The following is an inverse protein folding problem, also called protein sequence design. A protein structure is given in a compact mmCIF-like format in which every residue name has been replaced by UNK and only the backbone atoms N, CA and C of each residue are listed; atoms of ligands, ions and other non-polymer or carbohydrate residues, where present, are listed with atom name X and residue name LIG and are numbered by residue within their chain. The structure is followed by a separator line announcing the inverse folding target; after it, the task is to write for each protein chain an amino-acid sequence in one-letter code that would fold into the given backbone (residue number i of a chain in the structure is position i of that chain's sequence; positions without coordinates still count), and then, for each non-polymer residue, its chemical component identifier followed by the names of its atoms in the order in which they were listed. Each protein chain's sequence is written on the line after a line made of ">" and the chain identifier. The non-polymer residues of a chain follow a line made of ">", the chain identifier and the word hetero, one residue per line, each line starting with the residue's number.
data_IF_703363830298
#
_entry.id   IF_703363830298
#
_cell.length_a   1.000
_cell.length_b   1.000
_cell.length_c   1.000
_cell.angle_alpha   90.00
_cell.angle_beta   90.00
_cell.angle_gamma   90.00
#
_symmetry.space_group_name_H-M   'P 1'
#
loop_
_entity.id
_entity.type
_entity.pdbx_description
1 polymer ?
#
# COMPACT_ATOMS: atom_id res chain seq x y z
N UNK A 1 -20.42 9.94 -32.19
CA UNK A 1 -19.46 10.01 -31.23
C UNK A 1 -18.38 8.88 -30.84
N UNK A 2 -17.13 9.28 -30.80
CA UNK A 2 -16.28 8.32 -30.89
C UNK A 2 -16.20 7.38 -30.02
N UNK A 3 -16.60 6.18 -29.95
CA UNK A 3 -16.15 5.18 -28.96
C UNK A 3 -14.75 4.81 -28.45
N UNK A 4 -13.63 5.98 -27.72
CA UNK A 4 -12.57 5.71 -27.78
C UNK A 4 -12.49 4.65 -26.35
N UNK A 5 -12.21 3.47 -26.90
CA UNK A 5 -12.03 2.19 -25.70
C UNK A 5 -10.81 2.75 -25.13
N UNK A 6 -10.90 3.25 -24.21
CA UNK A 6 -9.81 3.49 -22.88
C UNK A 6 -8.86 2.83 -23.38
N UNK A 7 -7.70 2.24 -23.89
CA UNK A 7 -6.68 1.58 -24.26
C UNK A 7 -5.88 1.29 -22.21
N UNK A 8 -6.36 -0.11 -21.83
CA UNK A 8 -5.61 -0.53 -20.84
C UNK A 8 -4.25 -0.10 -20.60
N UNK A 9 -3.66 0.73 -19.64
CA UNK A 9 -2.06 0.92 -19.77
C UNK A 9 -1.96 0.56 -18.30
N UNK A 10 -0.69 -0.69 -18.33
CA UNK A 10 -0.55 -0.94 -16.92
C UNK A 10 0.59 -0.08 -16.70
N UNK A 11 1.18 0.60 -16.49
CA UNK A 11 2.20 1.93 -15.80
C UNK A 11 0.63 2.86 -15.18
N UNK A 12 -0.39 3.29 -15.32
CA UNK A 12 -1.42 3.77 -14.79
C UNK A 12 -2.46 3.33 -14.05
N UNK A 13 -2.90 2.12 -14.36
CA UNK A 13 -4.09 1.18 -14.47
C UNK A 13 -3.66 0.48 -13.26
N UNK A 14 -3.48 0.65 -11.91
CA UNK A 14 -3.66 -0.26 -11.04
C UNK A 14 -4.83 -0.28 -10.03
N UNK A 15 -5.39 -1.05 -9.41
CA UNK A 15 -6.26 -1.39 -8.63
C UNK A 15 -6.17 -1.68 -7.40
N UNK A 16 -7.15 -0.94 -6.67
CA UNK A 16 -7.08 -1.79 -5.31
C UNK A 16 -7.78 -2.88 -4.79
N UNK A 17 -7.03 -4.46 -4.78
CA UNK A 17 -7.96 -5.66 -4.75
C UNK A 17 -8.97 -5.75 -3.60
N UNK A 18 -9.26 -4.52 -2.53
CA UNK A 18 -10.23 -4.71 -1.82
C UNK A 18 -11.71 -4.02 -2.69
N UNK A 19 -11.28 -2.27 -2.88
CA UNK A 19 -11.98 -2.03 -3.30
C UNK A 19 -12.60 -1.14 -4.86
N UNK A 20 -11.51 -2.40 -5.43
CA UNK A 20 -11.10 -2.00 -7.58
C UNK A 20 -11.28 -0.34 -7.47
N UNK A 21 -10.95 0.40 -6.62
CA UNK A 21 -10.86 1.81 -6.41
C UNK A 21 -9.24 1.90 -7.58
N UNK A 22 -9.27 3.22 -8.48
CA UNK A 22 -7.82 3.28 -9.05
C UNK A 22 -6.52 3.77 -8.24
N UNK A 23 -5.81 3.30 -7.89
CA UNK A 23 -4.56 3.49 -7.23
C UNK A 23 -3.53 3.95 -7.75
N UNK A 24 -1.92 4.59 -7.83
CA UNK A 24 -1.09 5.32 -8.68
C UNK A 24 0.09 5.06 -8.31
N UNK A 25 0.65 4.40 -8.77
CA UNK A 25 2.71 3.43 -8.96
C UNK A 25 3.09 5.04 -8.57
N UNK A 26 4.01 4.78 -7.72
CA UNK A 26 5.14 5.47 -7.83
C UNK A 26 6.38 5.46 -9.01
N UNK A 27 6.12 4.49 -9.33
CA UNK A 27 7.93 4.29 -10.71
C UNK A 27 6.68 3.66 -11.60
N UNK A 28 6.87 4.37 -12.88
CA UNK A 28 6.67 3.42 -13.95
C UNK A 28 7.36 2.08 -14.21
N UNK A 29 6.34 0.91 -14.93
CA UNK A 29 6.73 -0.02 -15.46
C UNK A 29 8.41 -0.36 -15.43
N UNK A 30 9.13 0.72 -16.76
CA UNK A 30 10.14 0.91 -17.29
C UNK A 30 11.21 0.69 -16.07
N UNK A 31 10.56 1.58 -15.35
CA UNK A 31 11.55 1.42 -13.48
C UNK A 31 11.54 0.24 -12.58
N UNK A 32 10.43 -0.83 -12.97
CA UNK A 32 9.96 -1.83 -11.74
C UNK A 32 10.67 -2.94 -12.79
N UNK A 33 11.94 -3.57 -11.79
CA UNK A 33 12.11 -5.22 -11.97
C UNK A 33 11.25 -6.32 -12.17
N UNK A 34 10.07 -5.61 -11.69
CA UNK A 34 9.35 -6.67 -11.38
C UNK A 34 8.48 -6.90 -10.26
N UNK A 35 9.48 -6.91 -8.71
CA UNK A 35 8.96 -7.48 -7.62
C UNK A 35 9.12 -5.87 -6.90
N UNK A 36 9.32 -4.33 -7.58
CA UNK A 36 10.00 -4.00 -6.63
C UNK A 36 8.47 -2.38 -6.83
N UNK A 37 6.86 -3.08 -6.68
CA UNK A 37 5.90 -2.00 -6.48
C UNK A 37 5.68 -1.24 -5.55
N UNK A 38 6.02 -0.05 -5.92
CA UNK A 38 5.29 0.95 -4.61
C UNK A 38 4.68 1.56 -5.27
N UNK A 39 3.49 1.77 -4.28
CA UNK A 39 1.91 2.76 -4.60
C UNK A 39 1.95 3.97 -4.18
N UNK A 40 1.74 5.05 -4.11
CA UNK A 40 1.35 6.60 -3.87
C UNK A 40 0.18 6.30 -2.99
N UNK A 41 0.45 6.75 -1.63
CA UNK A 41 -0.62 6.21 -0.69
C UNK A 41 -1.16 5.00 -0.39
N UNK A 42 -0.14 3.80 -0.83
CA UNK A 42 -0.96 2.91 -0.60
C UNK A 42 -0.20 1.60 -0.15
N UNK A 43 -0.48 0.82 -0.43
CA UNK A 43 0.63 -0.82 0.05
C UNK A 43 0.11 -1.97 -0.65
N UNK A 44 1.81 -2.36 -1.29
CA UNK A 44 1.60 -3.40 -2.26
C UNK A 44 2.37 -4.70 -1.45
N UNK A 45 1.75 -5.78 -1.28
CA UNK A 45 2.63 -7.38 -0.39
C UNK A 45 2.96 -7.96 -1.59
N UNK A 46 4.23 -8.34 -1.56
CA UNK A 46 4.79 -9.39 -2.35
C UNK A 46 4.98 -10.47 -1.21
N UNK A 47 3.68 -11.40 -1.04
CA UNK A 47 3.89 -12.72 0.20
C UNK A 47 4.75 -13.78 -0.98
N UNK A 48 6.04 -13.83 -0.69
CA UNK A 48 6.04 -15.56 -1.03
C UNK A 48 6.45 -16.06 0.18
N UNK A 49 5.75 -17.40 -0.40
CA UNK A 49 6.24 -18.59 0.07
C UNK A 49 7.74 -19.20 0.66
N UNK A 50 7.90 -19.89 1.80
CA UNK A 50 8.89 -20.82 1.64
C UNK A 50 8.44 -21.84 2.01
N UNK A 51 8.96 -23.22 2.20
CA UNK A 51 8.89 -24.53 2.29
C UNK A 51 8.28 -24.79 3.79
N UNK A 52 7.21 -24.91 4.61
CA UNK A 52 6.95 -25.32 5.74
C UNK A 52 6.45 -23.88 6.56
N UNK A 53 6.08 -22.91 5.50
CA UNK A 53 5.08 -21.32 5.97
C UNK A 53 3.75 -22.17 5.61
N UNK A 54 3.11 -21.12 6.50
CA UNK A 54 2.13 -20.93 6.17
C UNK A 54 0.95 -20.47 4.96
N UNK A 55 2.24 -19.56 4.54
CA UNK A 55 1.77 -19.36 2.51
C UNK A 55 2.96 -20.32 2.07
N UNK A 56 2.80 -21.66 2.08
CA UNK A 56 3.79 -22.98 1.02
C UNK A 56 3.50 -21.92 -0.25
N UNK A 57 3.68 -21.30 -1.01
CA UNK A 57 4.01 -21.27 -2.61
C UNK A 57 4.74 -22.00 -3.46
N UNK A 58 4.52 -23.32 -4.05
CA UNK A 58 5.43 -24.16 -4.49
C UNK A 58 5.65 -23.37 -6.16
N UNK A 59 6.48 -22.33 -5.85
CA UNK A 59 6.94 -21.33 -7.05
C UNK A 59 7.63 -22.47 -8.13
N UNK A 60 8.33 -23.40 -7.49
CA UNK A 60 8.46 -24.67 -8.84
C UNK A 60 7.88 -25.35 -9.79
N UNK A 61 6.61 -25.60 -8.66
CA UNK A 61 5.36 -26.26 -9.05
C UNK A 61 4.25 -24.96 -9.93
N UNK A 62 5.05 -23.77 -10.33
CA UNK A 62 3.96 -23.12 -11.13
C UNK A 62 2.97 -22.17 -9.99
N UNK A 63 3.17 -22.44 -8.86
CA UNK A 63 2.42 -21.22 -8.18
C UNK A 63 3.12 -19.80 -8.09
N UNK A 64 2.09 -19.24 -8.04
CA UNK A 64 2.66 -17.68 -8.10
C UNK A 64 2.63 -17.23 -6.67
N UNK A 65 3.64 -16.44 -6.12
CA UNK A 65 3.37 -15.43 -5.07
C UNK A 65 1.71 -14.76 -4.74
N UNK A 66 1.15 -15.00 -3.92
CA UNK A 66 -0.07 -14.14 -3.13
C UNK A 66 0.49 -12.59 -3.54
N UNK A 67 0.20 -11.73 -4.19
CA UNK A 67 0.00 -10.24 -4.37
C UNK A 67 -1.18 -9.52 -3.94
N UNK A 68 -1.11 -8.62 -3.02
CA UNK A 68 -2.23 -7.37 -2.89
C UNK A 68 -1.74 -6.07 -3.00
N UNK A 69 -2.66 -5.15 -3.36
CA UNK A 69 -2.61 -4.13 -3.54
C UNK A 69 -3.42 -3.66 -2.68
N UNK A 70 -3.52 -2.49 -1.88
CA UNK A 70 -4.37 -2.01 -1.40
C UNK A 70 -4.24 -0.05 -1.11
N UNK A 71 -5.32 0.39 -1.67
CA UNK A 71 -4.94 2.10 -1.60
C UNK A 71 -4.89 2.20 -0.11
N UNK A 72 -5.18 3.77 0.26
CA UNK A 72 -4.63 4.41 1.55
C UNK A 72 -6.02 3.48 2.40
N UNK A 73 -7.17 4.12 1.98
CA UNK A 73 -8.57 3.64 2.83
C UNK A 73 -8.48 2.07 3.55
N UNK A 74 -8.15 1.32 2.36
CA UNK A 74 -7.98 -0.33 2.60
C UNK A 74 -6.85 -0.44 3.39
N UNK A 75 -5.34 0.64 3.60
CA UNK A 75 -4.49 0.00 4.80
C UNK A 75 -5.04 0.35 5.63
N UNK A 76 -5.92 1.73 6.32
CA UNK A 76 -6.34 2.12 7.10
C UNK A 76 -7.61 0.75 8.13
N UNK A 77 -7.85 0.27 7.13
CA UNK A 77 -9.10 -1.22 7.47
C UNK A 77 -8.15 -2.35 8.00
N UNK A 78 -7.29 -2.36 7.15
CA UNK A 78 -6.30 -3.59 7.13
C UNK A 78 -5.74 -3.34 8.71
N UNK A 79 -5.37 -1.92 8.92
CA UNK A 79 -4.65 -1.77 10.30
C UNK A 79 -5.33 -2.02 11.36
N UNK A 80 -6.51 -1.53 11.55
CA UNK A 80 -7.72 -1.63 12.08
C UNK A 80 -8.37 -3.23 12.12
N UNK A 81 -7.80 -4.06 11.00
CA UNK A 81 -8.42 -5.62 11.87
C UNK A 81 -7.66 -6.86 12.35
N UNK A 82 -6.33 -5.79 12.71
CA UNK A 82 -5.08 -6.44 13.02
C UNK A 82 -4.64 -5.68 14.34
N UNK A 83 -5.33 -5.65 15.60
CA UNK A 83 -5.14 -5.29 16.96
C UNK A 83 -3.59 -4.82 17.23
N UNK A 84 -3.17 -5.78 16.88
CA UNK A 84 -1.13 -5.34 16.84
C UNK A 84 -0.59 -4.63 16.13
N UNK A 85 -0.94 -4.23 14.71
CA UNK A 85 -0.52 -3.60 13.75
C UNK A 85 -1.33 -2.05 14.29
N UNK A 86 -2.40 -1.96 14.27
CA UNK A 86 -3.53 -0.95 14.72
C UNK A 86 -2.59 -0.35 16.23
N UNK A 87 -1.62 -0.81 16.83
CA UNK A 87 -1.12 -0.28 18.28
C UNK A 87 0.25 -0.26 17.99
N UNK A 88 1.44 -0.16 16.75
CA UNK A 88 2.44 -0.16 16.45
C UNK A 88 2.02 0.73 14.79
N UNK A 89 1.20 0.89 14.20
CA UNK A 89 1.09 1.76 13.38
C UNK A 89 0.73 3.04 13.63
N UNK A 90 0.56 3.49 14.64
CA UNK A 90 0.33 4.91 16.02
C UNK A 90 1.71 5.76 15.26
N UNK A 91 1.48 6.61 14.51
CA UNK A 91 2.05 7.71 13.81
C UNK A 91 2.56 6.85 12.27
N UNK A 92 2.40 5.75 11.80
CA UNK A 92 2.79 5.45 10.42
C UNK A 92 3.23 6.09 9.13
N UNK A 93 2.63 7.46 9.21
CA UNK A 93 3.03 8.29 8.23
C UNK A 93 2.82 9.46 8.85
N UNK A 94 3.55 10.85 7.92
CA UNK A 94 3.48 11.75 8.32
C UNK A 94 2.49 12.68 7.91
N UNK A 95 1.82 14.12 8.25
CA UNK A 95 1.48 15.34 7.42
C UNK A 95 2.23 16.34 7.97
N UNK A 96 1.77 17.56 7.14
CA UNK A 96 2.40 18.71 7.84
C UNK A 96 1.28 19.72 7.79
N UNK A 97 0.60 19.85 9.13
CA UNK A 97 -0.33 20.30 9.48
C UNK A 97 -0.95 21.97 8.85
N UNK A 98 0.16 22.46 8.42
CA UNK A 98 0.12 23.84 8.14
C UNK A 98 0.07 24.01 6.42
N UNK A 99 0.22 22.33 5.88
CA UNK A 99 0.18 22.57 4.42
C UNK A 99 -0.94 21.20 4.35
N UNK A 100 -1.48 20.66 4.44
CA UNK A 100 -1.83 19.50 4.87
C UNK A 100 -3.05 18.92 5.25
N UNK A 101 -4.27 18.18 5.05
CA UNK A 101 -5.36 18.26 6.14
C UNK A 101 -4.75 16.76 6.62
N UNK A 102 -5.12 16.19 7.32
CA UNK A 102 -5.14 14.92 8.60
C UNK A 102 -6.23 13.66 7.43
N UNK A 103 -5.30 13.34 7.28
CA UNK A 103 -6.15 11.94 5.78
C UNK A 103 -6.87 11.28 6.95
N UNK A 104 -6.36 10.22 8.02
CA UNK A 104 -6.50 9.18 8.53
C UNK A 104 -5.44 9.16 10.47
N UNK A 105 -6.74 8.29 10.92
CA UNK A 105 -6.39 8.64 12.44
C UNK A 105 -4.69 8.26 13.03
N UNK A 106 -3.80 7.67 11.80
CA UNK A 106 -2.71 6.94 11.93
C UNK A 106 -1.25 7.74 11.36
N UNK A 107 -2.17 9.23 10.68
CA UNK A 107 -1.22 10.14 10.32
C UNK A 107 -0.61 10.77 11.76
N UNK A 108 0.37 11.08 11.70
CA UNK A 108 0.92 12.03 12.68
C UNK A 108 1.55 13.50 12.43
N UNK A 109 1.35 14.70 12.88
CA UNK A 109 2.23 15.93 12.46
C UNK A 109 3.09 16.03 12.90
N UNK A 110 4.09 16.42 11.84
CA UNK A 110 5.24 16.39 11.72
C UNK A 110 6.13 17.71 12.16
N UNK A 111 4.95 18.59 12.13
CA UNK A 111 5.47 20.29 12.28
C UNK A 111 4.80 20.38 13.92
N UNK A 112 4.16 19.82 14.47
CA UNK A 112 3.95 19.17 15.67
C UNK A 112 5.30 19.73 16.62
N UNK A 113 5.92 20.28 17.15
CA UNK A 113 6.75 20.19 18.26
C UNK A 113 6.27 19.78 19.33
N UNK A 114 6.57 18.26 19.53
CA UNK A 114 6.18 17.65 20.70
C UNK A 114 7.37 17.56 21.26
N UNK A 115 7.47 18.33 22.72
CA UNK A 115 8.32 18.18 23.55
C UNK A 115 9.36 17.02 23.35
N UNK A 116 10.23 16.81 23.34
CA UNK A 116 11.15 15.25 23.95
C UNK A 116 11.41 15.15 24.96
N UNK A 117 9.74 14.56 25.32
CA UNK A 117 10.04 14.11 26.81
C UNK A 117 10.17 11.94 26.74
N UNK A 118 11.69 12.36 26.93
CA UNK A 118 12.35 11.25 26.60
C UNK A 118 11.57 9.78 27.72
N UNK A 119 11.05 8.54 27.36
CA UNK A 119 11.19 7.57 27.83
C UNK A 119 12.30 6.98 27.76
#
# INVERSE_FOLDING_TARGET
>A
MSDVKEVYNSDTDSFCDRCEGQVNRVFSEAELKGTDRQIHNGLHIWAQGYYGGFWDTMSFAGDRPAEFTLCHDCCVWLANEIPAIAKEAKGGHGFGSNTQERCCEYAFDWDREEKKEAV
#
